data_IF_239581524700
#
_entry.id   IF_239581524700
#
_cell.length_a   1.000
_cell.length_b   1.000
_cell.length_c   1.000
_cell.angle_alpha   90.00
_cell.angle_beta   90.00
_cell.angle_gamma   90.00
#
_symmetry.space_group_name_H-M   'P 1'
#
loop_
_entity.id
_entity.type
_entity.pdbx_description
1 polymer ?
#
# COMPACT_ATOMS: atom_id res chain seq x y z
N UNK A 1 16.93 15.56 3.66
CA UNK A 1 15.98 15.30 2.53
C UNK A 1 14.35 14.94 3.15
N UNK A 2 13.34 15.70 3.31
CA UNK A 2 12.03 14.71 3.83
C UNK A 2 11.74 13.51 3.47
N UNK A 3 11.00 12.73 4.03
CA UNK A 3 10.58 11.89 3.58
C UNK A 3 9.91 11.08 2.31
N UNK A 4 10.18 10.52 1.79
CA UNK A 4 9.40 9.71 0.41
C UNK A 4 8.48 8.77 0.69
N UNK A 5 7.55 8.43 0.15
CA UNK A 5 6.38 7.50 0.32
C UNK A 5 7.15 6.78 -0.79
N UNK A 6 6.67 5.23 -0.76
CA UNK A 6 6.96 4.23 -1.89
C UNK A 6 6.69 4.61 -3.62
N UNK A 7 5.10 5.22 -3.35
CA UNK A 7 4.56 5.93 -4.38
C UNK A 7 5.46 7.00 -5.56
N UNK A 8 6.12 8.25 -4.75
CA UNK A 8 7.01 8.96 -5.01
C UNK A 8 8.32 8.54 -5.43
N UNK A 9 9.08 7.48 -5.03
CA UNK A 9 10.26 6.49 -5.07
C UNK A 9 9.90 5.85 -6.94
N UNK A 10 8.88 5.21 -6.83
CA UNK A 10 8.16 5.02 -8.29
C UNK A 10 8.01 5.94 -8.88
N UNK A 11 7.73 7.12 -8.99
CA UNK A 11 7.20 7.86 -9.77
C UNK A 11 8.74 8.52 -10.45
N UNK A 12 9.63 8.36 -9.35
CA UNK A 12 10.80 9.35 -9.74
C UNK A 12 12.01 8.50 -10.79
N UNK A 13 11.66 6.68 -10.44
CA UNK A 13 12.27 6.22 -11.57
C UNK A 13 11.45 6.88 -12.60
N UNK A 14 10.27 6.62 -12.95
CA UNK A 14 9.66 6.70 -14.54
C UNK A 14 10.00 8.45 -15.34
N UNK A 15 10.69 9.19 -14.28
CA UNK A 15 11.37 10.37 -14.81
C UNK A 15 12.34 9.79 -15.59
N UNK A 16 12.61 11.05 -16.84
CA UNK A 16 13.93 11.36 -17.34
C UNK A 16 14.96 11.91 -16.29
N UNK A 17 16.29 11.46 -16.82
CA UNK A 17 17.23 12.29 -15.99
C UNK A 17 17.19 13.41 -15.60
N UNK A 18 16.90 14.69 -17.19
CA UNK A 18 16.76 15.93 -17.08
C UNK A 18 15.56 16.48 -15.90
N UNK A 19 14.35 15.78 -15.34
CA UNK A 19 13.08 15.43 -14.83
C UNK A 19 13.45 15.07 -12.92
N UNK A 20 14.29 14.18 -13.11
CA UNK A 20 14.58 13.68 -12.09
C UNK A 20 14.71 14.82 -10.59
N UNK A 21 16.25 15.85 -10.79
CA UNK A 21 16.24 16.93 -9.95
C UNK A 21 15.01 17.68 -9.52
N UNK A 22 14.31 18.29 -10.68
CA UNK A 22 13.38 18.92 -10.41
C UNK A 22 11.76 18.49 -9.76
N UNK A 23 11.68 16.99 -9.81
CA UNK A 23 10.55 16.30 -9.38
C UNK A 23 11.06 16.27 -7.43
N UNK A 24 12.65 15.52 -7.47
CA UNK A 24 12.78 15.81 -5.78
C UNK A 24 12.35 17.27 -5.15
N UNK A 25 13.12 18.16 -5.96
CA UNK A 25 12.92 19.52 -5.29
C UNK A 25 11.62 20.08 -5.13
N UNK A 26 10.66 19.67 -6.01
CA UNK A 26 9.42 19.99 -5.61
C UNK A 26 8.83 18.76 -4.52
N UNK A 27 9.03 17.85 -4.00
CA UNK A 27 8.67 17.10 -3.10
C UNK A 27 8.71 17.46 -1.54
N UNK A 28 10.03 18.84 -1.96
CA UNK A 28 10.41 19.43 -0.86
C UNK A 28 9.29 20.75 -0.40
N UNK A 29 9.10 21.56 -1.71
CA UNK A 29 7.97 22.79 -1.82
C UNK A 29 6.95 22.32 -1.29
N UNK A 30 6.30 20.83 -1.35
CA UNK A 30 4.84 20.79 -0.75
C UNK A 30 5.00 21.04 0.99
N UNK A 31 4.45 22.33 1.18
CA UNK A 31 4.22 22.42 2.52
C UNK A 31 3.12 21.80 2.92
N UNK A 32 2.94 21.95 4.30
CA UNK A 32 2.02 20.80 5.00
C UNK A 32 0.41 21.27 4.64
N UNK A 33 -0.16 21.11 3.73
CA UNK A 33 -1.12 21.08 3.64
C UNK A 33 -2.20 20.15 4.85
N UNK A 34 -2.71 20.63 5.59
CA UNK A 34 -3.87 19.96 6.82
C UNK A 34 -4.14 19.10 5.83
N UNK A 35 -4.70 18.22 7.13
CA UNK A 35 -5.48 16.98 6.08
C UNK A 35 -6.81 16.85 5.43
N UNK A 36 -7.38 17.85 5.34
CA UNK A 36 -8.75 18.22 4.37
C UNK A 36 -8.66 18.41 2.91
N UNK A 37 -7.63 18.53 2.27
CA UNK A 37 -7.69 19.10 0.96
C UNK A 37 -6.99 18.42 -0.52
N UNK A 38 -7.78 17.92 -1.11
CA UNK A 38 -6.99 16.44 -2.07
C UNK A 38 -7.46 15.14 -1.92
N UNK A 39 -8.50 15.05 -1.72
CA UNK A 39 -9.26 13.34 -0.87
C UNK A 39 -8.44 12.67 -1.58
N UNK A 40 -7.77 11.22 -0.63
CA UNK A 40 -7.19 10.68 -1.62
C UNK A 40 -8.47 9.52 -2.50
N UNK A 41 -8.59 9.65 -3.47
CA UNK A 41 -9.72 9.35 -4.67
C UNK A 41 -9.64 7.35 -3.98
N UNK A 42 -8.95 7.22 -3.19
CA UNK A 42 -9.43 5.78 -2.85
C UNK A 42 -10.07 5.30 -1.63
N UNK A 43 -9.79 6.43 -0.95
CA UNK A 43 -9.97 6.82 0.75
C UNK A 43 -11.39 5.90 1.32
N UNK A 44 -12.36 5.36 0.70
CA UNK A 44 -13.16 4.94 0.78
C UNK A 44 -13.39 3.85 0.27
N UNK A 45 -13.16 3.36 -0.79
CA UNK A 45 -12.60 1.51 -1.24
C UNK A 45 -11.46 1.01 -0.34
N UNK A 46 -10.58 1.78 -0.07
CA UNK A 46 -9.21 1.43 0.63
C UNK A 46 -9.58 1.11 1.57
N UNK A 47 -10.60 1.82 2.93
CA UNK A 47 -10.72 1.48 3.95
C UNK A 47 -11.87 0.12 4.19
N UNK A 48 -12.94 0.34 2.95
CA UNK A 48 -13.71 -0.81 3.27
C UNK A 48 -13.12 -2.01 3.48
N UNK A 49 -12.14 -2.39 2.56
CA UNK A 49 -11.37 -3.47 2.08
C UNK A 49 -10.55 -3.70 3.44
N UNK A 50 -9.58 -2.61 3.63
CA UNK A 50 -9.46 -2.64 5.58
C UNK A 50 -9.52 -3.21 6.81
N UNK A 51 -11.09 -2.75 6.69
CA UNK A 51 -11.98 -2.73 7.79
C UNK A 51 -12.23 -4.88 7.34
N UNK A 52 -13.00 -5.07 6.23
CA UNK A 52 -13.10 -6.23 5.79
C UNK A 52 -12.30 -7.28 6.18
N UNK A 53 -10.57 -7.25 5.37
CA UNK A 53 -9.74 -7.90 5.88
C UNK A 53 -9.69 -8.45 7.40
N UNK A 54 -10.05 -7.12 8.40
CA UNK A 54 -9.63 -7.11 10.23
C UNK A 54 -10.73 -7.97 10.19
N UNK A 55 -12.23 -7.97 9.69
CA UNK A 55 -13.46 -9.09 10.37
C UNK A 55 -13.54 -9.91 9.74
N UNK A 56 -13.16 -10.16 8.78
CA UNK A 56 -13.10 -11.36 7.68
C UNK A 56 -14.63 -11.58 6.89
N UNK A 57 -15.77 -9.97 7.08
CA UNK A 57 -16.67 -9.44 6.79
C UNK A 57 -16.78 -8.63 5.76
N UNK A 58 -17.80 -8.88 4.46
CA UNK A 58 -18.01 -8.15 3.27
C UNK A 58 -18.84 -7.61 3.75
N UNK A 59 -19.67 -7.21 4.68
CA UNK A 59 -21.06 -6.84 5.26
C UNK A 59 -20.06 -5.34 5.09
N UNK A 60 -18.96 -4.81 5.30
CA UNK A 60 -18.25 -3.47 5.59
C UNK A 60 -18.03 -3.14 3.87
N UNK A 61 -17.91 -4.03 3.12
CA UNK A 61 -18.21 -3.53 1.47
C UNK A 61 -18.92 -3.65 0.98
N UNK A 62 -20.46 -4.21 1.59
CA UNK A 62 -21.51 -3.40 1.00
C UNK A 62 -22.23 -2.89 1.37
N UNK A 63 -22.11 -2.58 2.57
CA UNK A 63 -22.68 -0.99 3.12
C UNK A 63 -21.91 0.08 2.46
N UNK A 64 -20.67 0.33 2.44
CA UNK A 64 -19.96 1.03 1.74
C UNK A 64 -20.30 1.59 -0.06
N UNK A 65 -20.91 0.17 -0.55
CA UNK A 65 -21.46 -0.08 -1.73
C UNK A 65 -22.62 1.31 -1.50
N UNK A 66 -23.44 1.02 -0.79
CA UNK A 66 -24.53 1.57 -0.04
C UNK A 66 -24.17 3.27 -0.19
N UNK A 67 -23.80 3.51 0.65
CA UNK A 67 -23.54 4.49 1.24
C UNK A 67 -22.41 5.36 0.24
N UNK A 68 -21.66 5.35 -0.73
CA UNK A 68 -20.98 5.48 -1.97
C UNK A 68 -21.93 5.85 -3.12
N UNK A 69 -22.90 5.19 -3.07
CA UNK A 69 -23.94 4.73 -4.95
C UNK A 69 -24.99 5.98 -4.09
N UNK A 70 -25.39 6.09 -2.94
CA UNK A 70 -26.18 7.70 -2.68
C UNK A 70 -25.58 8.61 -2.80
N UNK A 71 -24.27 8.55 -2.37
CA UNK A 71 -23.50 9.95 -2.08
C UNK A 71 -23.43 9.94 -4.15
N UNK A 72 -22.71 9.35 -4.31
CA UNK A 72 -22.75 9.62 -6.33
C UNK A 72 -24.05 9.80 -6.93
N UNK A 73 -24.83 9.80 -6.47
CA UNK A 73 -26.40 9.94 -7.31
C UNK A 73 -26.71 11.33 -6.68
N UNK A 74 -26.25 11.66 -5.75
CA UNK A 74 -26.68 13.23 -5.06
C UNK A 74 -25.53 14.38 -5.48
N UNK A 75 -24.28 13.62 -5.99
CA UNK A 75 -23.32 14.81 -5.91
C UNK A 75 -23.58 15.65 -7.96
N UNK A 76 -23.48 16.55 -7.95
CA UNK A 76 -23.26 17.24 -8.97
C UNK A 76 -22.01 17.24 -9.93
N UNK A 77 -20.96 17.26 -9.58
CA UNK A 77 -19.82 17.64 -10.37
C UNK A 77 -19.23 16.16 -10.68
N UNK A 78 -18.93 16.46 -11.90
CA UNK A 78 -18.25 15.49 -12.64
C UNK A 78 -17.01 14.80 -11.95
N UNK A 79 -16.23 15.67 -11.88
CA UNK A 79 -14.81 14.69 -11.02
C UNK A 79 -15.29 14.12 -9.96
N UNK A 80 -16.26 14.79 -8.74
CA UNK A 80 -16.90 13.75 -8.18
C UNK A 80 -17.07 12.88 -8.04
N UNK A 81 -18.10 12.41 -9.31
CA UNK A 81 -19.16 11.19 -9.38
C UNK A 81 -17.75 10.53 -10.32
N UNK A 82 -17.04 10.89 -10.80
CA UNK A 82 -15.67 10.36 -11.18
C UNK A 82 -14.70 9.01 -9.96
N UNK A 83 -14.81 10.18 -9.29
CA UNK A 83 -14.17 9.89 -7.84
C UNK A 83 -14.42 8.55 -7.10
N UNK A 84 -16.18 8.71 -7.21
CA UNK A 84 -17.26 7.99 -6.64
C UNK A 84 -17.33 6.28 -7.16
N UNK A 85 -17.59 6.52 -8.88
CA UNK A 85 -17.62 5.77 -9.59
C UNK A 85 -16.51 4.72 -9.27
N UNK A 86 -14.88 5.29 -9.38
CA UNK A 86 -14.19 4.58 -9.08
C UNK A 86 -13.70 4.28 -7.85
N UNK A 87 -14.40 4.41 -6.71
CA UNK A 87 -14.55 3.67 -5.41
C UNK A 87 -15.28 2.56 -5.89
N UNK A 88 -16.51 2.65 -6.14
CA UNK A 88 -17.66 1.29 -6.24
C UNK A 88 -16.76 0.53 -7.61
N UNK A 89 -16.53 1.12 -8.57
CA UNK A 89 -15.87 -0.35 -9.02
C UNK A 89 -14.58 -1.29 -8.65
N UNK A 90 -13.96 0.05 -7.45
CA UNK A 90 -13.16 -1.69 -6.80
C UNK A 90 -14.00 -2.06 -5.81
N UNK A 91 -15.42 -1.55 -4.86
CA UNK A 91 -15.75 -2.31 -4.44
C UNK A 91 -16.81 -3.64 -4.91
N UNK A 92 -17.34 -2.98 -5.84
CA UNK A 92 -17.94 -4.04 -6.32
C UNK A 92 -17.11 -5.40 -6.97
N UNK A 93 -15.64 -5.24 -6.90
CA UNK A 93 -14.31 -6.46 -7.50
C UNK A 93 -14.25 -7.08 -6.47
N UNK A 94 -15.03 -6.54 -4.76
CA UNK A 94 -14.41 -7.10 -3.79
C UNK A 94 -15.74 -7.61 -3.00
N UNK A 95 -17.13 -7.37 -3.09
CA UNK A 95 -18.12 -7.58 -2.73
C UNK A 95 -18.51 -8.68 -2.76
N UNK A 96 -18.35 -10.08 -3.24
CA UNK A 96 -18.19 -11.55 -2.76
C UNK A 96 -16.52 -12.11 -2.97
N UNK A 97 -15.85 -11.25 -2.94
CA UNK A 97 -14.69 -11.86 -2.25
C UNK A 97 -14.10 -12.44 -1.46
N UNK A 98 -13.25 -13.73 -1.46
CA UNK A 98 -13.02 -14.58 -0.38
C UNK A 98 -11.55 -13.91 0.25
N UNK A 99 -11.54 -12.99 1.36
CA UNK A 99 -10.64 -12.25 1.95
C UNK A 99 -9.51 -13.55 2.88
N UNK A 100 -10.31 -14.66 3.14
CA UNK A 100 -9.74 -15.76 3.70
C UNK A 100 -8.06 -16.01 2.79
N UNK A 101 -8.48 -15.97 1.35
CA UNK A 101 -7.54 -16.37 1.08
C UNK A 101 -6.24 -15.64 1.07
N UNK A 102 -5.98 -14.54 1.91
CA UNK A 102 -5.25 -13.52 2.19
C UNK A 102 -4.66 -13.90 3.48
N UNK A 103 -5.27 -14.70 4.25
CA UNK A 103 -4.50 -15.11 5.56
C UNK A 103 -4.00 -15.65 5.61
N UNK A 104 -2.60 -15.85 6.63
CA UNK A 104 -1.66 -16.17 6.99
C UNK A 104 -2.24 -17.72 7.51
N UNK A 105 -3.28 -17.79 8.37
CA UNK A 105 -3.58 -19.11 8.86
C UNK A 105 -5.21 -18.77 9.06
N UNK A 106 -5.91 -19.69 9.95
CA UNK A 106 -6.91 -19.66 10.40
C UNK A 106 -6.99 -18.66 11.48
N UNK A 107 -5.85 -18.06 12.14
CA UNK A 107 -6.19 -17.54 13.69
C UNK A 107 -4.53 -16.64 13.66
N UNK A 108 -5.08 -15.17 13.24
CA UNK A 108 -4.12 -14.35 13.45
C UNK A 108 -4.24 -12.95 14.25
N UNK A 109 -3.66 -12.07 14.59
CA UNK A 109 -4.04 -10.80 15.30
C UNK A 109 -3.70 -9.61 14.75
N UNK A 110 -4.41 -8.38 14.85
CA UNK A 110 -3.81 -7.15 14.04
C UNK A 110 -3.45 -6.86 15.17
N UNK A 111 -2.13 -5.93 14.85
CA UNK A 111 -1.12 -5.36 15.53
C UNK A 111 -1.85 -4.03 15.14
N UNK A 112 -2.42 -3.39 16.51
CA UNK A 112 -3.39 -1.83 16.30
C UNK A 112 -2.02 -1.09 16.68
N UNK A 113 -2.04 0.15 15.89
CA UNK A 113 -0.79 1.73 16.23
C UNK A 113 0.23 1.02 15.30
N UNK A 114 0.74 0.16 14.32
CA UNK A 114 1.24 -0.38 13.76
C UNK A 114 2.19 1.16 12.98
N UNK A 115 1.49 2.07 12.63
CA UNK A 115 1.29 2.79 11.29
C UNK A 115 1.97 4.50 11.93
N UNK A 116 2.52 4.22 13.32
CA UNK A 116 2.91 5.25 13.89
C UNK A 116 4.44 5.31 13.93
N UNK A 117 5.22 4.28 13.15
CA UNK A 117 6.42 4.10 12.62
C UNK A 117 6.59 4.01 11.37
N UNK A 118 5.82 5.03 10.41
CA UNK A 118 5.69 4.59 9.13
C UNK A 118 6.76 4.95 8.14
N UNK A 119 7.37 6.21 9.04
CA UNK A 119 8.65 6.63 8.60
C UNK A 119 10.11 5.66 9.42
N UNK A 120 10.69 4.87 7.94
CA UNK A 120 12.03 3.64 8.24
C UNK A 120 13.17 4.82 7.21
N UNK A 121 14.70 4.24 7.77
CA UNK A 121 15.92 4.49 6.97
C UNK A 121 16.11 2.98 5.88
N UNK A 122 16.02 3.72 4.65
CA UNK A 122 16.19 2.44 3.69
C UNK A 122 17.52 3.43 2.88
N UNK A 123 18.68 2.58 2.82
CA UNK A 123 20.07 3.43 1.80
C UNK A 123 20.12 4.75 2.34
N UNK A 124 19.74 4.89 3.42
CA UNK A 124 20.12 6.54 4.07
C UNK A 124 18.75 7.54 3.22
N UNK A 125 17.75 6.97 2.74
CA UNK A 125 17.18 7.71 2.63
C UNK A 125 15.59 7.62 3.24
N UNK A 126 15.11 8.81 3.93
CA UNK A 126 13.79 8.43 4.90
C UNK A 126 12.48 8.02 4.04
N UNK A 127 12.06 6.71 4.03
CA UNK A 127 11.17 6.34 3.21
C UNK A 127 9.93 5.84 4.37
N UNK A 128 8.77 6.10 3.66
CA UNK A 128 7.11 6.42 4.27
C UNK A 128 6.79 4.84 3.90
N UNK A 129 6.12 3.99 4.22
CA UNK A 129 5.94 2.73 4.16
C UNK A 129 4.07 2.85 4.87
N UNK A 130 3.42 2.60 4.63
CA UNK A 130 1.78 2.45 5.05
C UNK A 130 0.89 1.44 4.74
N UNK A 131 1.52 0.53 5.44
CA UNK A 131 0.74 -0.60 5.24
C UNK A 131 -0.79 -0.61 5.83
N UNK A 132 -1.56 -1.19 4.83
CA UNK A 132 -2.97 -1.29 5.07
C UNK A 132 -3.94 -2.27 6.50
N UNK A 133 -2.63 -3.37 6.71
CA UNK A 133 -2.91 -3.60 8.02
C UNK A 133 -1.74 -4.57 8.05
N UNK A 134 -1.47 -4.73 9.28
CA UNK A 134 -0.38 -5.40 10.27
C UNK A 134 -0.63 -6.56 10.91
N UNK A 135 -0.24 -7.65 11.14
CA UNK A 135 -0.95 -8.97 11.57
C UNK A 135 0.11 -9.81 12.44
N UNK A 136 0.20 -10.44 13.29
CA UNK A 136 0.92 -11.75 13.66
C UNK A 136 0.66 -13.17 13.83
N UNK A 137 0.65 -13.87 13.69
CA UNK A 137 0.54 -15.01 13.89
C UNK A 137 1.70 -16.38 13.97
N UNK A 138 1.14 -17.49 14.46
CA UNK A 138 1.92 -18.43 14.85
C UNK A 138 2.18 -19.58 13.95
N UNK A 139 3.26 -19.87 13.34
CA UNK A 139 3.12 -21.12 12.75
C UNK A 139 4.50 -22.35 12.97
N UNK A 140 4.29 -23.35 13.31
CA UNK A 140 5.13 -24.53 13.81
C UNK A 140 6.09 -23.87 14.69
N UNK A 141 5.02 -23.01 15.73
CA UNK A 141 5.47 -22.90 17.09
C UNK A 141 6.68 -21.62 17.01
N UNK A 142 6.86 -20.81 15.24
CA UNK A 142 7.54 -19.50 15.50
C UNK A 142 6.48 -18.12 15.49
N UNK A 143 6.53 -17.42 16.41
CA UNK A 143 5.91 -16.47 15.94
C UNK A 143 6.21 -15.43 14.69
N UNK A 144 5.31 -15.28 13.95
CA UNK A 144 5.24 -14.43 12.50
C UNK A 144 4.76 -12.99 12.70
N UNK A 145 4.95 -12.47 12.00
CA UNK A 145 4.69 -10.94 11.26
C UNK A 145 4.77 -11.03 10.17
N UNK A 146 3.55 -10.05 9.57
CA UNK A 146 2.87 -9.72 8.37
C UNK A 146 2.28 -8.53 7.96
N UNK A 147 2.19 -8.03 6.75
CA UNK A 147 1.00 -7.19 6.45
C UNK A 147 0.65 -7.08 4.94
N UNK A 148 -0.30 -6.62 5.02
CA UNK A 148 -0.91 -6.11 3.81
C UNK A 148 -1.20 -4.52 3.40
N UNK A 149 -0.62 -5.02 1.79
CA UNK A 149 -0.93 -3.16 1.59
C UNK A 149 -2.21 -2.93 0.36
N UNK A 150 -3.14 -2.54 0.20
CA UNK A 150 -4.03 -2.22 -0.53
C UNK A 150 -3.57 -1.01 -1.63
N UNK A 151 -3.48 -0.76 -2.82
CA UNK A 151 -2.76 0.11 -3.35
C UNK A 151 -3.32 0.02 -4.63
N UNK A 152 -4.18 1.10 -4.68
CA UNK A 152 -4.87 1.89 -5.83
C UNK A 152 -4.27 2.77 -7.32
N UNK A 153 -4.07 2.62 -8.62
CA UNK A 153 -3.95 3.99 -9.62
C UNK A 153 -4.27 3.57 -10.57
N UNK A 154 -4.91 4.61 -11.40
CA UNK A 154 -5.58 4.53 -12.54
C UNK A 154 -4.66 4.18 -13.58
N UNK A 155 -3.61 4.28 -13.78
CA UNK A 155 -2.38 3.58 -14.90
C UNK A 155 -2.04 2.33 -14.50
N UNK A 156 -2.13 1.94 -13.07
CA UNK A 156 -1.65 1.07 -12.70
C UNK A 156 -0.20 1.21 -12.10
N UNK A 157 0.80 -0.32 -11.43
CA UNK A 157 2.23 -0.07 -11.66
C UNK A 157 2.25 -1.36 -12.66
N UNK A 158 3.41 -1.52 -12.74
CA UNK A 158 3.98 -2.93 -13.23
C UNK A 158 4.26 -3.68 -12.00
N UNK A 159 4.30 -5.12 -12.79
CA UNK A 159 4.78 -5.91 -11.32
C UNK A 159 6.16 -5.84 -10.94
N UNK A 160 7.44 -5.00 -11.70
CA UNK A 160 8.50 -4.46 -10.61
C UNK A 160 7.96 -3.46 -9.85
N UNK A 161 6.80 -2.77 -10.15
CA UNK A 161 6.70 -1.40 -9.30
C UNK A 161 5.73 -2.07 -8.23
N UNK A 162 4.90 -2.93 -8.04
CA UNK A 162 4.21 -3.28 -7.12
C UNK A 162 5.35 -4.26 -6.41
N UNK A 163 6.67 -5.01 -6.49
CA UNK A 163 7.62 -5.40 -6.03
C UNK A 163 8.27 -4.31 -4.87
N UNK A 164 8.22 -3.13 -5.32
CA UNK A 164 8.96 -2.17 -4.87
C UNK A 164 8.17 -1.95 -3.63
N UNK A 165 6.78 -1.78 -3.48
CA UNK A 165 6.19 -2.14 -2.79
C UNK A 165 6.64 -3.37 -1.46
N UNK A 166 6.32 -4.71 -2.02
CA UNK A 166 6.41 -5.71 -1.44
C UNK A 166 7.90 -5.55 -0.61
N UNK A 167 8.82 -5.19 -0.96
CA UNK A 167 10.07 -5.26 -0.51
C UNK A 167 9.97 -3.97 0.31
N UNK A 168 9.00 -3.09 0.08
CA UNK A 168 9.45 -1.50 1.38
C UNK A 168 8.36 -2.48 2.51
N UNK A 169 7.68 -2.91 2.33
CA UNK A 169 6.82 -3.63 3.39
C UNK A 169 7.96 -4.38 4.33
N UNK A 170 8.18 -5.19 3.29
CA UNK A 170 9.79 -6.56 4.37
C UNK A 170 10.58 -5.30 5.04
N UNK A 171 11.19 -5.17 5.00
CA UNK A 171 12.03 -4.21 5.26
C UNK A 171 11.11 -2.89 6.78
N UNK A 172 10.27 -2.41 6.28
CA UNK A 172 9.34 -2.10 7.35
C UNK A 172 8.98 -2.98 8.43
N UNK A 173 8.98 -3.99 8.40
CA UNK A 173 8.19 -5.21 9.17
C UNK A 173 9.47 -5.59 10.12
N UNK A 174 10.60 -5.50 9.45
CA UNK A 174 12.24 -6.35 10.12
C UNK A 174 12.43 -4.76 10.43
N UNK A 175 12.38 -3.70 10.24
CA UNK A 175 12.74 -2.39 11.36
C UNK A 175 11.81 -2.15 12.24
N UNK A 176 10.55 -2.81 12.83
CA UNK A 176 9.36 -2.49 13.91
C UNK A 176 9.38 -3.79 14.38
N UNK A 177 9.66 -4.72 13.91
CA UNK A 177 9.11 -5.78 14.69
C UNK A 177 10.30 -7.15 14.73
N UNK A 178 11.09 -7.49 13.96
CA UNK A 178 12.25 -8.33 13.97
C UNK A 178 12.92 -9.17 15.18
N UNK A 179 12.73 -8.08 16.38
CA UNK A 179 13.06 -8.43 17.59
C UNK A 179 12.31 -9.37 18.39
N UNK A 180 10.68 -9.34 17.70
CA UNK A 180 9.95 -10.27 18.66
C UNK A 180 9.21 -11.37 17.29
N UNK A 181 9.56 -11.25 16.21
CA UNK A 181 8.86 -11.99 15.40
C UNK A 181 9.71 -12.24 14.20
N UNK A 182 9.20 -13.47 13.67
CA UNK A 182 10.27 -13.60 12.32
C UNK A 182 9.13 -12.80 10.88
N UNK A 183 9.57 -12.27 9.95
CA UNK A 183 8.70 -11.99 9.15
C UNK A 183 8.80 -12.85 8.27
N UNK A 184 7.54 -12.80 7.66
CA UNK A 184 7.16 -13.75 6.50
C UNK A 184 6.76 -13.28 5.19
N UNK A 185 7.56 -13.42 4.37
CA UNK A 185 7.74 -13.31 3.06
C UNK A 185 6.94 -13.22 1.72
N UNK A 186 6.37 -14.93 2.70
CA UNK A 186 4.66 -14.77 1.39
C UNK A 186 3.43 -13.47 2.25
N UNK A 187 3.72 -13.58 3.40
CA UNK A 187 2.65 -12.28 3.84
C UNK A 187 3.30 -11.13 3.65
N UNK A 188 4.27 -10.66 3.13
CA UNK A 188 4.14 -9.57 3.00
C UNK A 188 4.13 -8.80 1.35
N UNK A 189 2.06 -8.71 1.56
CA UNK A 189 1.68 -9.23 0.47
C UNK A 189 1.23 -7.67 0.17
N UNK A 190 1.26 -7.47 -0.85
CA UNK A 190 0.50 -5.80 -2.06
C UNK A 190 -0.67 -6.10 -3.02
N UNK A 191 -1.72 -5.73 -2.69
CA UNK A 191 -2.87 -6.11 -3.66
C UNK A 191 -2.87 -4.49 -4.68
N UNK A 192 -3.22 -5.00 -5.79
CA UNK A 192 -3.72 -3.87 -6.79
C UNK A 192 -5.22 -4.22 -6.91
N UNK A 193 -5.40 -3.25 -5.90
CA UNK A 193 -7.31 -3.11 -5.98
C UNK A 193 -8.34 -2.91 -7.38
N UNK A 194 -7.42 -2.47 -8.18
CA UNK A 194 -8.34 -2.25 -9.33
C UNK A 194 -8.13 -3.60 -10.30
N UNK A 195 -6.80 -4.28 -10.11
CA UNK A 195 -6.95 -5.31 -11.25
C UNK A 195 -6.78 -6.56 -10.46
N UNK A 196 -6.64 -6.47 -9.32
CA UNK A 196 -7.24 -7.76 -8.41
C UNK A 196 -5.99 -8.89 -8.80
N UNK A 197 -4.66 -7.89 -8.93
CA UNK A 197 -2.69 -8.73 -9.23
C UNK A 197 -2.41 -8.58 -7.71
N UNK A 198 -1.75 -9.38 -7.12
CA UNK A 198 -1.17 -10.12 -6.37
C UNK A 198 0.56 -9.76 -6.10
N UNK A 199 1.45 -9.55 -5.53
CA UNK A 199 2.69 -9.69 -4.88
C UNK A 199 3.31 -9.65 -3.53
N UNK A 200 3.85 -9.72 -3.98
CA UNK A 200 4.51 -10.64 -2.02
C UNK A 200 6.11 -10.37 -2.13
N UNK A 201 6.97 -10.53 -1.55
CA UNK A 201 8.59 -10.40 -0.93
C UNK A 201 8.96 -11.40 -1.26
N UNK A 202 8.27 -12.56 -1.30
CA UNK A 202 8.82 -13.88 -1.90
C UNK A 202 9.24 -14.34 -3.19
N UNK A 203 8.25 -13.65 -3.83
CA UNK A 203 8.54 -13.26 -5.44
C UNK A 203 9.79 -12.37 -5.93
N UNK A 204 10.68 -11.94 -5.13
CA UNK A 204 11.54 -11.52 -5.16
C UNK A 204 12.76 -12.19 -5.05
N UNK A 205 12.55 -12.93 -3.99
CA UNK A 205 13.95 -13.64 -3.66
C UNK A 205 13.31 -14.74 -5.00
N UNK A 206 12.27 -15.36 -5.00
CA UNK A 206 12.47 -16.34 -6.25
C UNK A 206 12.62 -15.75 -7.65
N UNK A 207 13.13 -14.41 -7.52
CA UNK A 207 13.28 -13.48 -9.22
C UNK A 207 12.31 -13.50 -10.12
N UNK A 208 10.80 -14.13 -9.69
CA UNK A 208 9.87 -14.19 -10.46
C UNK A 208 9.69 -12.39 -10.56
N UNK A 209 9.87 -11.68 -9.65
CA UNK A 209 9.84 -10.27 -9.95
C UNK A 209 11.32 -9.58 -9.75
N UNK A 210 11.98 -8.58 -10.60
CA UNK A 210 13.19 -7.87 -10.40
C UNK A 210 13.09 -6.54 -9.22
N UNK A 211 14.05 -6.93 -7.97
CA UNK A 211 14.22 -5.80 -7.59
C UNK A 211 14.88 -4.75 -8.16
N UNK A 212 13.91 -3.42 -8.11
CA UNK A 212 13.80 -2.01 -8.23
C UNK A 212 13.96 -1.25 -7.04
N UNK A 213 14.24 -1.37 -5.76
CA UNK A 213 13.91 -0.18 -5.07
C UNK A 213 15.41 0.37 -4.46
N UNK A 214 15.96 -0.77 -3.98
CA UNK A 214 17.42 -0.73 -3.63
C UNK A 214 18.04 0.36 -4.58
N UNK A 215 17.85 -0.01 -6.32
CA UNK A 215 18.96 1.43 -7.42
C UNK A 215 18.07 2.07 -7.50
N UNK A 216 16.20 2.13 -7.29
CA UNK A 216 16.11 3.39 -7.23
C UNK A 216 16.60 4.12 -6.24
N UNK A 217 16.75 4.06 -5.35
CA UNK A 217 17.43 4.55 -3.87
C UNK A 217 18.64 5.40 -3.65
N UNK A 218 19.13 4.40 -4.02
CA UNK A 218 20.47 5.15 -4.49
C UNK A 218 20.35 5.89 -5.87
N UNK A 219 19.71 6.15 -6.90
CA UNK A 219 19.56 6.81 -7.91
C UNK A 219 19.62 7.82 -7.42
N UNK A 220 17.96 7.99 -6.43
CA UNK A 220 17.31 9.60 -5.69
C UNK A 220 18.88 10.01 -4.83
N UNK A 221 19.37 9.38 -4.24
CA UNK A 221 20.65 10.12 -3.54
C UNK A 221 21.64 10.50 -4.26
N UNK A 222 21.89 10.09 -5.73
CA UNK A 222 22.96 10.80 -6.11
C UNK A 222 22.05 11.87 -7.23
N UNK A 223 20.73 12.32 -6.92
CA UNK A 223 20.46 13.03 -7.83
C UNK A 223 19.69 14.29 -6.61
N UNK A 224 19.96 13.77 -5.11
CA UNK A 224 19.90 15.11 -4.06
C UNK A 224 20.56 16.05 -3.82
#
# INVERSE_FOLDING_TARGET
MKKISVKNIIAFRRKSDKSRKTFLKSLDKVKAIDSESGGNYWVRSLSALSSTFKSNDNQHIKDKIEAVSDDFAKSKRKQTKDMYQRNLDILFNYENFDFSTWYPNKTFKILEKANKKSVIEINKVPVQVLPSQVFTFTKNKIDYVGAIWFVAKLDGYSKAEFGAFAESLFIYLENNFSKKYQVSYENCLVVDVLNLAEVNYQMILDRTIPAILGDTLNSIRENL
#
